data_IF_458716920268
#
_entry.id   IF_458716920268
#
_cell.length_a   1.000
_cell.length_b   1.000
_cell.length_c   1.000
_cell.angle_alpha   90.00
_cell.angle_beta   90.00
_cell.angle_gamma   90.00
#
_symmetry.space_group_name_H-M   'P 1'
#
loop_
_entity.id
_entity.type
_entity.pdbx_description
1 polymer ?
#
# COMPACT_ATOMS: atom_id res chain seq x y z
N UNK A 1 12.79 9.90 1.40
CA UNK A 1 11.56 9.51 1.94
C UNK A 1 10.59 8.01 2.30
N UNK A 2 10.38 8.28 0.70
CA UNK A 2 9.40 7.13 0.66
C UNK A 2 9.99 5.94 1.38
N UNK A 3 11.18 5.10 0.98
CA UNK A 3 11.72 3.95 1.75
C UNK A 3 11.82 3.88 3.72
N UNK A 4 12.29 4.93 3.76
CA UNK A 4 11.84 5.48 4.91
C UNK A 4 10.22 5.56 5.79
N UNK A 5 10.00 6.19 5.23
CA UNK A 5 8.16 5.92 5.82
C UNK A 5 8.00 4.81 5.46
N UNK A 6 8.25 3.62 4.54
CA UNK A 6 7.45 2.33 4.66
C UNK A 6 8.21 1.62 5.52
N UNK A 7 9.59 1.69 6.01
CA UNK A 7 9.95 0.75 6.97
C UNK A 7 9.97 1.46 8.65
N UNK A 8 9.63 2.82 8.66
CA UNK A 8 8.83 3.26 9.36
C UNK A 8 7.26 2.83 10.09
N UNK A 9 6.21 2.24 8.74
CA UNK A 9 4.98 2.17 8.79
C UNK A 9 5.48 0.42 9.25
N UNK A 10 6.12 -0.53 8.90
CA UNK A 10 6.59 -1.69 8.79
C UNK A 10 6.94 -2.16 10.06
N UNK A 11 8.12 -1.41 11.11
CA UNK A 11 8.71 -1.05 12.37
C UNK A 11 7.49 -1.03 13.25
N UNK A 12 6.35 -0.05 12.77
CA UNK A 12 4.87 0.38 13.65
C UNK A 12 4.10 -0.39 13.64
N UNK A 13 3.98 -1.05 12.58
CA UNK A 13 3.13 -2.85 12.38
C UNK A 13 3.63 -4.04 13.56
N UNK A 14 4.87 -3.93 13.40
CA UNK A 14 6.16 -5.22 14.02
C UNK A 14 5.42 -4.93 15.10
N UNK A 15 5.71 -3.94 15.97
CA UNK A 15 5.86 -3.47 17.62
C UNK A 15 4.34 -3.40 17.24
N UNK A 16 3.74 -3.15 16.94
CA UNK A 16 2.34 -2.28 17.84
C UNK A 16 0.70 -3.20 17.57
N UNK A 17 0.77 -4.00 16.00
CA UNK A 17 -0.17 -4.91 15.70
C UNK A 17 0.47 -6.33 15.70
N UNK A 18 -0.64 -6.42 16.84
CA UNK A 18 -0.60 -8.21 16.95
C UNK A 18 -1.46 -8.84 15.54
N UNK A 19 -1.15 -10.44 15.97
CA UNK A 19 -2.40 -11.27 14.52
C UNK A 19 -2.29 -10.96 13.51
N UNK A 20 -0.77 -10.41 13.23
CA UNK A 20 -0.57 -9.65 11.56
C UNK A 20 0.70 -10.28 11.01
N UNK A 21 0.88 -10.46 9.48
CA UNK A 21 2.17 -10.37 9.37
C UNK A 21 1.93 -9.15 8.22
N UNK A 22 3.70 -9.13 7.52
CA UNK A 22 4.11 -8.12 6.25
C UNK A 22 4.88 -9.25 5.34
N UNK A 23 4.48 -9.84 4.73
CA UNK A 23 4.63 -11.11 4.01
C UNK A 23 6.28 -10.46 2.97
N UNK A 24 6.08 -9.31 2.07
CA UNK A 24 7.73 -8.97 1.94
C UNK A 24 8.11 -9.12 2.70
N UNK A 25 9.57 -9.14 1.90
CA UNK A 25 10.99 -8.63 2.00
C UNK A 25 10.80 -7.44 3.32
N UNK A 26 11.52 -7.19 4.36
CA UNK A 26 11.35 -6.09 5.33
C UNK A 26 9.72 -5.94 5.72
N UNK A 27 9.10 -6.35 5.21
CA UNK A 27 7.36 -6.09 5.19
C UNK A 27 7.20 -4.85 4.03
N UNK A 28 8.14 -4.21 3.03
CA UNK A 28 7.91 -3.65 1.81
C UNK A 28 7.80 -4.49 0.72
N UNK A 29 6.19 -4.18 0.17
CA UNK A 29 6.48 -4.05 -1.36
C UNK A 29 7.16 -2.79 -2.33
N UNK A 30 8.10 -3.07 -2.84
CA UNK A 30 9.04 -2.26 -4.32
C UNK A 30 8.12 -2.69 -5.75
N UNK A 31 7.75 -3.87 -5.66
CA UNK A 31 6.76 -3.84 -7.01
C UNK A 31 5.22 -3.99 -7.20
N UNK A 32 4.58 -3.10 -6.87
CA UNK A 32 3.30 -3.46 -6.66
C UNK A 32 2.18 -3.64 -8.18
N UNK A 33 1.58 -4.47 -8.06
CA UNK A 33 1.02 -5.99 -9.32
C UNK A 33 -0.14 -5.26 -9.64
N UNK A 34 -0.72 -5.41 -10.75
CA UNK A 34 -2.01 -5.43 -10.87
C UNK A 34 -2.61 -6.94 -11.88
N UNK A 35 -3.95 -7.39 -11.78
CA UNK A 35 -4.70 -8.53 -12.53
C UNK A 35 -4.45 -8.65 -14.02
N UNK A 36 -3.60 -9.22 -14.66
CA UNK A 36 -3.79 -9.44 -16.37
C UNK A 36 -2.33 -8.89 -16.44
N UNK A 37 -2.00 -8.32 -17.91
CA UNK A 37 -1.52 -7.54 -18.21
C UNK A 37 -2.05 -6.75 -19.87
N UNK A 38 -1.83 -5.55 -20.44
CA UNK A 38 -2.50 -5.27 -21.46
C UNK A 38 -2.55 -5.71 -22.85
N UNK A 39 -0.78 -6.36 -23.13
CA UNK A 39 -0.48 -7.13 -24.05
C UNK A 39 -0.51 -8.25 -23.94
N UNK A 40 -0.54 -9.18 -22.55
CA UNK A 40 0.21 -10.58 -22.73
C UNK A 40 -0.35 -11.24 -22.10
N UNK A 41 -0.34 -12.59 -22.35
CA UNK A 41 -1.04 -13.47 -21.19
C UNK A 41 -0.55 -14.03 -20.08
N UNK A 42 -0.46 -12.51 -19.30
CA UNK A 42 -0.02 -12.89 -17.52
C UNK A 42 -0.97 -12.64 -16.56
N UNK A 43 -0.96 -13.53 -15.93
CA UNK A 43 -1.81 -13.50 -14.59
C UNK A 43 -1.62 -12.01 -13.72
N UNK A 44 -0.45 -11.73 -13.75
CA UNK A 44 -0.15 -10.47 -12.85
C UNK A 44 1.16 -9.48 -13.90
N UNK A 45 1.02 -8.25 -13.68
CA UNK A 45 1.62 -7.28 -13.94
C UNK A 45 2.02 -6.03 -13.59
N UNK A 46 2.73 -5.10 -13.70
CA UNK A 46 3.18 -3.88 -13.08
C UNK A 46 2.15 -2.72 -12.76
N UNK A 47 1.83 -2.50 -11.87
CA UNK A 47 0.40 -1.45 -11.93
C UNK A 47 1.20 0.12 -12.45
N UNK A 48 1.28 -0.72 -13.45
CA UNK A 48 1.86 1.02 -13.95
C UNK A 48 1.08 2.55 -14.09
N UNK A 49 0.11 2.12 -13.41
CA UNK A 49 -0.94 3.42 -13.08
C UNK A 49 0.10 4.34 -11.76
N UNK A 50 0.63 3.30 -11.15
CA UNK A 50 1.43 4.09 -9.91
C UNK A 50 2.98 3.83 -10.19
N UNK A 51 3.24 3.73 -11.17
CA UNK A 51 4.91 3.36 -11.24
C UNK A 51 5.24 5.22 -12.24
N UNK A 52 5.96 6.12 -10.89
CA UNK A 52 6.38 7.19 -11.20
C UNK A 52 7.34 7.77 -12.63
N UNK A 53 7.97 6.14 -12.98
CA UNK A 53 8.58 6.89 -13.93
C UNK A 53 8.40 6.72 -15.09
N UNK A 54 6.59 5.99 -15.25
CA UNK A 54 5.69 5.99 -16.50
C UNK A 54 4.56 7.06 -16.54
N UNK A 55 4.53 7.84 -15.68
CA UNK A 55 4.01 9.01 -15.16
C UNK A 55 3.27 9.93 -16.33
N UNK A 56 4.44 10.00 -17.48
CA UNK A 56 4.62 11.39 -18.27
C UNK A 56 3.84 10.40 -19.42
N UNK A 57 4.10 8.83 -19.82
CA UNK A 57 3.89 7.97 -20.52
C UNK A 57 2.34 7.52 -20.97
N UNK A 58 1.49 7.40 -19.52
CA UNK A 58 0.40 6.51 -19.12
C UNK A 58 -0.35 7.26 -18.84
N UNK A 59 -1.96 7.61 -20.12
CA UNK A 59 -2.68 8.76 -19.65
C UNK A 59 -3.50 8.39 -18.18
N UNK A 60 -3.57 6.96 -17.18
CA UNK A 60 -4.19 6.80 -16.24
C UNK A 60 -3.38 6.75 -15.33
N UNK A 61 -2.02 7.65 -14.92
CA UNK A 61 -1.51 7.33 -14.35
C UNK A 61 -1.96 8.30 -13.02
N UNK A 62 -1.72 7.70 -12.20
CA UNK A 62 -2.33 8.74 -10.04
C UNK A 62 -1.36 8.99 -9.59
N UNK A 63 0.03 8.90 -10.21
CA UNK A 63 1.16 9.18 -9.44
C UNK A 63 0.98 10.91 -9.24
N UNK A 64 0.87 11.73 -8.29
CA UNK A 64 1.27 13.34 -8.15
C UNK A 64 2.73 13.65 -8.85
N UNK A 65 2.51 14.62 -9.60
CA UNK A 65 3.87 15.28 -10.32
C UNK A 65 4.85 15.57 -9.33
N UNK A 66 5.15 15.81 -8.19
CA UNK A 66 6.01 15.84 -7.02
C UNK A 66 6.37 14.58 -6.36
N UNK A 67 5.94 13.24 -6.66
CA UNK A 67 6.10 11.94 -6.00
C UNK A 67 7.53 11.32 -7.13
N UNK A 68 8.31 10.78 -6.55
CA UNK A 68 9.31 10.13 -7.49
C UNK A 68 9.29 8.50 -6.92
N UNK A 69 9.03 8.40 -6.24
CA UNK A 69 8.26 6.66 -5.48
C UNK A 69 7.13 6.54 -4.95
N UNK A 70 6.94 5.09 -5.12
CA UNK A 70 5.83 4.64 -4.12
C UNK A 70 6.08 2.89 -3.60
N UNK A 71 5.67 2.62 -2.22
CA UNK A 71 5.78 1.84 -1.84
C UNK A 71 4.15 0.99 -1.23
N UNK A 72 4.47 -0.05 -1.23
CA UNK A 72 3.21 -0.78 -0.96
C UNK A 72 3.98 -2.04 0.46
N UNK A 73 2.65 -1.19 1.45
CA UNK A 73 3.05 -2.45 2.48
C UNK A 73 1.42 -3.34 2.56
N UNK A 74 1.51 -4.68 2.18
CA UNK A 74 1.04 -6.01 2.42
C UNK A 74 0.69 -6.41 3.62
N UNK A 75 -0.18 -6.75 4.30
CA UNK A 75 -0.94 -6.78 5.76
C UNK A 75 -1.69 -8.48 5.79
N UNK A 76 -1.23 -9.20 6.04
CA UNK A 76 -2.59 -10.61 6.06
C UNK A 76 -2.74 -10.63 7.56
N UNK A 77 -4.13 -10.36 8.09
CA UNK A 77 -4.21 -10.85 9.49
C UNK A 77 -4.96 -11.64 9.81
N UNK A 78 -5.05 -12.07 11.20
CA UNK A 78 -5.95 -13.41 11.61
C UNK A 78 -7.73 -13.06 11.62
N UNK A 79 -8.03 -11.11 11.57
CA UNK A 79 -9.20 -10.71 11.95
C UNK A 79 -9.30 -9.46 11.16
N UNK A 80 -10.08 -9.17 10.70
CA UNK A 80 -10.61 -7.53 9.66
C UNK A 80 -10.12 -6.18 11.18
N UNK A 81 -10.04 -6.68 12.16
CA UNK A 81 -9.74 -5.83 13.55
C UNK A 81 -8.33 -5.32 13.56
N UNK A 82 -7.63 -6.30 13.55
CA UNK A 82 -6.29 -6.78 13.46
C UNK A 82 -5.69 -6.30 12.06
N UNK A 83 -6.24 -6.21 11.02
CA UNK A 83 -5.99 -5.67 10.19
C UNK A 83 -6.35 -4.31 10.03
N UNK A 84 -7.33 -3.71 10.48
CA UNK A 84 -7.26 -2.41 10.77
C UNK A 84 -6.98 -1.51 11.72
N UNK A 85 -6.32 -2.41 12.61
CA UNK A 85 -4.72 -1.60 13.66
C UNK A 85 -4.05 -1.15 12.91
N UNK A 86 -3.10 -2.96 12.36
CA UNK A 86 -2.46 -2.89 11.42
C UNK A 86 -2.15 -1.51 10.88
N UNK A 87 -3.22 -1.20 9.55
CA UNK A 87 -3.50 -0.35 9.32
C UNK A 87 -3.16 1.19 9.48
N UNK A 88 -4.02 1.14 10.84
CA UNK A 88 -3.99 2.21 11.39
C UNK A 88 -2.14 3.07 11.70
N UNK A 89 -1.47 1.70 12.69
CA UNK A 89 0.19 2.03 12.74
C UNK A 89 0.74 2.43 11.81
N UNK A 90 0.33 1.41 10.88
CA UNK A 90 1.25 1.89 9.93
C UNK A 90 1.10 2.95 8.53
N UNK A 91 -0.20 3.55 9.01
CA UNK A 91 -0.37 5.45 8.27
C UNK A 91 0.08 6.42 9.17
N UNK A 92 -0.37 5.87 10.10
CA UNK A 92 0.11 6.87 11.63
C UNK A 92 1.76 6.99 11.53
N UNK A 93 2.53 5.73 11.08
CA UNK A 93 3.72 6.31 11.47
C UNK A 93 4.69 6.80 10.18
N UNK A 94 3.86 6.15 9.01
CA UNK A 94 4.79 6.51 7.64
C UNK A 94 3.74 8.24 7.40
N UNK A 95 3.07 8.63 7.96
CA UNK A 95 2.49 10.13 7.86
C UNK A 95 3.29 10.82 8.38
N UNK A 96 3.82 10.22 9.63
CA UNK A 96 5.08 10.97 10.59
C UNK A 96 6.56 11.51 9.72
N UNK A 97 6.40 10.80 8.60
CA UNK A 97 7.50 10.71 7.85
C UNK A 97 7.83 12.12 6.84
N UNK A 98 8.83 12.55 7.05
CA UNK A 98 8.77 13.98 6.47
C UNK A 98 8.98 13.88 4.36
N UNK A 99 8.35 14.29 3.69
CA UNK A 99 8.51 14.18 2.17
C UNK A 99 7.24 12.71 1.86
N UNK A 100 6.30 12.71 2.68
CA UNK A 100 5.58 11.87 2.41
C UNK A 100 4.15 12.78 1.63
N UNK A 101 4.26 12.10 0.45
CA UNK A 101 2.72 13.48 -0.03
C UNK A 101 1.68 12.78 -0.10
N UNK A 102 1.25 11.22 0.07
CA UNK A 102 -0.16 10.71 -0.29
C UNK A 102 0.26 9.73 0.23
N UNK A 103 -0.85 9.27 0.90
CA UNK A 103 -1.53 7.81 1.47
C UNK A 103 -2.95 7.12 0.48
N UNK A 104 -2.43 5.58 0.13
CA UNK A 104 -3.60 5.40 -0.53
C UNK A 104 -3.74 3.73 -0.12
N UNK A 105 -4.53 3.13 -0.90
CA UNK A 105 -4.85 1.37 -0.60
C UNK A 105 -5.18 1.34 -2.02
N UNK A 106 -4.67 0.07 -2.35
CA UNK A 106 -4.70 -0.72 -3.72
C UNK A 106 -6.27 -1.49 -3.56
N UNK A 107 -7.01 -1.69 -4.48
CA UNK A 107 -8.06 -2.47 -4.68
C UNK A 107 -8.59 -2.69 -6.26
N UNK A 108 -9.42 -3.61 -6.10
CA UNK A 108 -9.86 -4.61 -7.32
C UNK A 108 -11.34 -4.23 -7.53
N UNK A 109 -11.55 -2.83 -7.34
CA UNK A 109 -12.93 -2.28 -7.71
C UNK A 109 -14.04 -2.90 -6.92
N UNK A 110 -13.51 -3.62 -5.65
CA UNK A 110 -14.59 -4.16 -5.36
C UNK A 110 -15.28 -5.91 -5.67
N UNK A 111 -14.73 -6.41 -6.69
CA UNK A 111 -14.61 -7.54 -7.64
C UNK A 111 -14.24 -8.82 -7.22
N UNK A 112 -13.13 -8.85 -6.36
CA UNK A 112 -12.39 -9.92 -5.97
C UNK A 112 -12.50 -10.57 -4.44
N UNK A 113 -11.62 -9.10 -3.11
CA UNK A 113 -11.76 -9.57 -2.41
C UNK A 113 -13.14 -9.80 -1.61
N UNK A 114 -13.61 -10.38 -0.46
CA UNK A 114 -14.87 -10.37 0.45
C UNK A 114 -14.65 -9.11 1.26
N UNK A 115 -13.61 -8.95 1.24
CA UNK A 115 -13.21 -7.69 2.43
C UNK A 115 -12.98 -6.43 2.80
N UNK A 116 -13.50 -4.89 2.78
CA UNK A 116 -13.64 -3.94 2.71
C UNK A 116 -12.36 -3.20 3.83
N UNK A 117 -11.20 -2.89 4.09
CA UNK A 117 -10.76 -2.06 5.19
C UNK A 117 -10.77 -1.14 4.41
N UNK A 118 -11.36 0.41 4.90
CA UNK A 118 -11.49 1.10 4.14
C UNK A 118 -10.56 2.21 4.99
N UNK A 119 -9.51 3.18 4.67
CA UNK A 119 -8.44 3.76 4.98
C UNK A 119 -9.13 4.63 6.17
N UNK A 120 -10.01 5.22 6.19
CA UNK A 120 -10.71 6.38 6.67
C UNK A 120 -11.55 5.40 8.43
N UNK A 121 -12.12 4.54 8.37
CA UNK A 121 -12.35 3.93 9.31
C UNK A 121 -11.38 2.58 9.83
N UNK A 122 -10.22 2.80 9.00
CA UNK A 122 -9.26 2.11 10.02
C UNK A 122 -8.43 3.05 11.09
N UNK A 123 -8.17 4.36 10.46
CA UNK A 123 -7.70 5.71 11.00
C UNK A 123 -8.67 6.33 11.61
N UNK A 124 -9.57 6.62 11.55
CA UNK A 124 -10.83 7.13 12.63
C UNK A 124 -10.75 6.34 13.82
N UNK A 125 -10.59 6.95 15.18
CA UNK A 125 -10.49 6.43 16.54
C UNK A 125 -12.12 6.37 16.71
N UNK A 126 -12.99 5.30 17.17
CA UNK A 126 -13.98 5.03 18.10
C UNK A 126 -13.81 5.98 19.24
#
# INVERSE_FOLDING_TARGET
>A
SGLKAAEAAADAIRTKAPDVIMPFPGGVCRAGSKAGSLKYKMKASTNHPYCPTLRTLVPDSVVPENVASVYEIVINGLTLDAMKNAMKQGVTAAAKTDGVVKISAGNYGGKLGPYKAFLKDAIETS
#
